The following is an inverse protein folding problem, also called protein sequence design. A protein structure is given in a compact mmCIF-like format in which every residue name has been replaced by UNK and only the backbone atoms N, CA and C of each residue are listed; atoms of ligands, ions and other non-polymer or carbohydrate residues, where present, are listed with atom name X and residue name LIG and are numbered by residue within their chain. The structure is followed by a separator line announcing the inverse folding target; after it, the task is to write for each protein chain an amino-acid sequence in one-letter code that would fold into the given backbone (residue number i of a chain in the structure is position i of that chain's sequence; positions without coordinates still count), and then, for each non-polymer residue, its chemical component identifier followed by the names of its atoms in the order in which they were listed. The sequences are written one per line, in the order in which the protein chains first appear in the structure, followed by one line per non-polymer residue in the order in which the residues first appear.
data_IF_449405515554
#
_entry.id   IF_449405515554
#
_cell.length_a   1.000
_cell.length_b   1.000
_cell.length_c   1.000
_cell.angle_alpha   90.00
_cell.angle_beta   90.00
_cell.angle_gamma   90.00
#
_symmetry.space_group_name_H-M   'P 1'
#
loop_
_entity.id
_entity.type
_entity.pdbx_description
1 polymer ?
#
# COMPACT_ATOMS: atom_id res chain seq x y z
N UNK A 1 -7.85 -16.12 98.62
CA UNK A 1 -9.13 -15.49 98.00
C UNK A 1 -8.28 -14.79 96.47
N UNK A 2 -9.87 -16.07 95.48
CA UNK A 2 -9.29 -16.16 94.09
C UNK A 2 -9.92 -14.94 93.00
N UNK A 3 -8.43 -15.35 92.27
CA UNK A 3 -8.97 -14.83 90.75
C UNK A 3 -8.44 -13.35 90.02
N UNK A 4 -7.38 -14.05 88.71
CA UNK A 4 -7.45 -13.97 87.54
C UNK A 4 -7.05 -12.61 87.16
N UNK A 5 -6.15 -12.23 86.25
CA UNK A 5 -6.04 -10.99 85.25
C UNK A 5 -4.88 -10.98 84.20
N UNK A 6 -5.64 -11.63 83.29
CA UNK A 6 -4.57 -11.89 81.97
C UNK A 6 -3.72 -10.45 81.15
N UNK A 7 -2.54 -10.74 80.74
CA UNK A 7 -1.85 -9.53 79.58
C UNK A 7 -0.47 -9.84 79.22
N UNK A 8 -0.10 -10.39 79.04
CA UNK A 8 0.82 -10.18 78.26
C UNK A 8 1.09 -10.09 76.61
N UNK A 9 1.98 -8.91 76.03
CA UNK A 9 2.37 -8.55 74.88
C UNK A 9 3.58 -8.35 74.34
N UNK A 10 4.79 -8.93 74.22
CA UNK A 10 6.21 -8.17 74.02
C UNK A 10 6.26 -8.43 72.33
N UNK A 11 6.99 -7.59 72.31
CA UNK A 11 8.05 -7.19 70.90
C UNK A 11 8.17 -7.77 69.38
N UNK A 12 8.18 -7.00 69.16
CA UNK A 12 9.10 -7.88 67.50
C UNK A 12 8.59 -7.47 66.02
N UNK A 13 8.79 -6.36 65.14
CA UNK A 13 10.29 -5.80 64.61
C UNK A 13 10.01 -6.55 63.15
N UNK A 14 9.95 -5.91 62.01
CA UNK A 14 10.91 -5.91 60.60
C UNK A 14 10.44 -6.66 59.63
N UNK A 15 10.18 -6.54 58.39
CA UNK A 15 10.43 -6.54 57.49
C UNK A 15 10.05 -6.02 56.20
N UNK A 16 10.52 -5.79 55.16
CA UNK A 16 10.20 -5.05 53.91
C UNK A 16 9.15 -4.37 53.30
N UNK A 17 9.34 -2.98 53.32
CA UNK A 17 8.54 -2.15 52.24
C UNK A 17 8.80 -2.70 50.52
N UNK A 18 8.19 -3.03 49.98
CA UNK A 18 7.94 -3.19 48.33
C UNK A 18 7.93 -1.95 47.59
N UNK A 19 9.62 -1.74 47.05
CA UNK A 19 9.94 -0.84 46.29
C UNK A 19 8.75 -1.37 44.82
N UNK A 20 8.03 -0.89 44.46
CA UNK A 20 7.31 -0.89 43.30
C UNK A 20 8.12 0.56 42.08
N UNK A 21 8.90 -0.15 41.55
CA UNK A 21 9.94 0.59 40.54
C UNK A 21 8.98 1.63 39.92
N UNK A 22 8.97 2.25 39.74
CA UNK A 22 8.14 3.17 38.43
C UNK A 22 9.35 3.21 37.62
N UNK A 23 8.52 2.47 35.92
CA UNK A 23 9.42 2.69 34.90
C UNK A 23 9.32 4.15 34.31
N UNK A 24 10.35 4.86 34.47
CA UNK A 24 10.32 5.90 34.14
C UNK A 24 10.45 5.49 32.34
N UNK A 25 9.35 5.52 31.32
CA UNK A 25 9.66 5.61 29.69
C UNK A 25 10.80 7.21 29.87
N UNK A 26 11.74 6.86 29.19
CA UNK A 26 12.49 8.12 28.41
C UNK A 26 11.86 8.03 26.95
N UNK A 27 10.82 8.99 26.39
CA UNK A 27 10.45 9.72 25.35
C UNK A 27 11.63 10.45 24.71
N UNK A 28 12.59 9.51 23.95
CA UNK A 28 14.04 10.16 23.21
C UNK A 28 13.24 11.19 21.96
N UNK A 29 13.23 12.59 22.28
CA UNK A 29 12.99 13.52 21.34
C UNK A 29 14.00 13.03 20.33
N UNK A 30 13.88 12.33 19.49
CA UNK A 30 14.50 12.67 18.43
C UNK A 30 13.13 12.85 17.26
N UNK A 31 13.30 13.77 16.40
CA UNK A 31 12.18 14.40 15.09
C UNK A 31 12.17 13.29 14.57
N UNK A 32 11.43 12.17 14.69
CA UNK A 32 10.90 11.55 13.89
C UNK A 32 9.89 12.45 13.11
N UNK A 33 10.53 12.44 11.50
CA UNK A 33 9.49 12.67 10.33
C UNK A 33 8.53 11.98 10.62
N UNK A 34 7.09 12.48 10.43
CA UNK A 34 6.07 11.52 11.35
C UNK A 34 5.82 10.27 10.14
N UNK A 35 5.93 9.46 10.72
CA UNK A 35 5.41 8.27 9.83
C UNK A 35 3.98 8.54 9.48
N UNK A 36 3.81 8.31 8.08
CA UNK A 36 2.36 8.89 8.01
C UNK A 36 1.34 8.02 8.85
N UNK A 37 0.09 7.90 9.38
CA UNK A 37 -0.61 7.60 10.65
C UNK A 37 -1.22 6.47 9.88
N UNK A 38 -1.21 5.65 10.87
CA UNK A 38 -1.67 4.33 10.37
C UNK A 38 -2.45 3.42 9.33
N UNK A 39 -1.93 3.31 8.35
CA UNK A 39 -3.31 3.03 7.20
C UNK A 39 -4.39 2.47 7.27
N UNK A 40 -5.36 2.45 6.36
CA UNK A 40 -6.58 1.69 6.66
C UNK A 40 -6.13 0.71 5.48
N UNK A 41 -6.92 -0.34 6.50
CA UNK A 41 -6.63 -1.40 5.54
C UNK A 41 -7.86 -1.98 5.12
N UNK A 42 -8.41 -2.57 3.98
CA UNK A 42 -9.63 -3.52 3.78
C UNK A 42 -9.43 -4.45 2.67
N UNK A 43 -10.20 -5.31 2.43
CA UNK A 43 -10.03 -6.90 1.75
C UNK A 43 -11.84 -6.96 1.27
N UNK A 44 -11.63 -7.37 0.02
CA UNK A 44 -12.99 -7.92 -0.55
C UNK A 44 -12.43 -9.02 -1.75
N UNK A 45 -13.31 -9.64 -2.25
CA UNK A 45 -13.42 -10.59 -3.21
C UNK A 45 -14.22 -10.04 -4.53
N UNK A 46 -14.31 -10.26 -5.85
CA UNK A 46 -15.10 -10.69 -6.58
C UNK A 46 -14.59 -11.14 -7.77
N UNK A 47 -15.67 -11.60 -8.55
CA UNK A 47 -15.70 -12.10 -9.75
C UNK A 47 -15.16 -11.27 -10.77
N UNK A 48 -13.69 -11.73 -11.63
CA UNK A 48 -13.96 -10.48 -12.51
C UNK A 48 -14.58 -11.03 -14.24
N UNK A 49 -14.87 -9.84 -14.82
CA UNK A 49 -15.93 -10.08 -15.94
C UNK A 49 -14.52 -9.82 -17.26
N UNK A 50 -12.85 -9.46 -16.73
CA UNK A 50 -12.66 -9.21 -17.76
C UNK A 50 -11.26 -10.50 -17.94
N UNK A 51 -10.89 -10.70 -17.15
CA UNK A 51 -10.17 -11.91 -17.09
C UNK A 51 -10.89 -13.33 -16.64
N UNK A 52 -9.61 -14.29 -16.38
CA UNK A 52 -10.04 -15.75 -15.42
C UNK A 52 -10.05 -15.12 -13.33
N UNK A 53 -10.90 -16.23 -13.10
CA UNK A 53 -10.39 -16.35 -11.60
C UNK A 53 -11.20 -15.11 -10.93
N UNK A 54 -11.44 -15.56 -9.85
CA UNK A 54 -11.59 -14.62 -8.52
C UNK A 54 -10.59 -13.51 -7.94
N UNK A 55 -10.85 -12.49 -8.05
CA UNK A 55 -9.71 -11.65 -7.42
C UNK A 55 -10.05 -11.39 -6.23
N UNK A 56 -9.11 -11.26 -5.22
CA UNK A 56 -9.05 -10.96 -3.93
C UNK A 56 -7.75 -9.77 -3.93
N UNK A 57 -9.16 -8.95 -3.26
CA UNK A 57 -8.27 -7.44 -3.20
C UNK A 57 -7.94 -6.91 -1.78
N UNK A 58 -6.71 -6.52 -1.23
CA UNK A 58 -6.28 -5.73 -0.24
C UNK A 58 -5.94 -4.80 -0.49
N UNK A 59 -6.82 -3.83 -0.10
CA UNK A 59 -6.58 -2.17 0.05
C UNK A 59 -6.02 -1.44 0.73
N UNK A 60 -4.97 -0.77 0.52
CA UNK A 60 -4.61 -0.07 2.13
C UNK A 60 -4.52 1.42 1.51
N UNK A 61 -5.03 2.10 2.55
CA UNK A 61 -4.97 3.86 2.01
C UNK A 61 -4.51 4.49 3.59
N UNK A 62 -3.75 5.48 2.65
CA UNK A 62 -2.70 6.20 3.37
C UNK A 62 -3.61 7.68 3.32
N UNK A 63 -3.55 8.69 4.64
CA UNK A 63 -3.81 9.85 5.09
C UNK A 63 -3.01 10.96 4.67
N UNK A 64 -3.06 12.09 4.16
CA UNK A 64 -2.30 13.08 4.63
C UNK A 64 -3.34 14.13 4.96
N UNK A 65 -2.59 15.36 5.52
CA UNK A 65 -3.26 16.36 5.77
C UNK A 65 -3.21 17.59 4.65
N UNK A 66 -2.21 17.63 4.56
CA UNK A 66 -1.71 18.23 2.41
C UNK A 66 -3.18 17.89 1.76
N UNK A 67 -3.30 16.66 1.35
CA UNK A 67 -4.07 16.93 0.56
C UNK A 67 -5.24 15.23 0.71
N UNK A 68 -6.43 15.60 0.61
CA UNK A 68 -7.78 14.52 1.05
C UNK A 68 -7.80 13.63 -0.49
N UNK A 69 -8.05 12.24 -0.81
CA UNK A 69 -8.15 11.90 -1.59
C UNK A 69 -9.86 11.66 -1.77
N UNK A 70 -10.69 12.61 -3.10
CA UNK A 70 -11.90 11.96 -3.04
C UNK A 70 -12.53 11.04 -2.98
N UNK A 71 -13.64 10.28 -3.02
CA UNK A 71 -14.20 9.34 -2.67
C UNK A 71 -14.33 8.71 -4.52
N UNK A 72 -13.59 7.67 -4.81
CA UNK A 72 -13.78 6.83 -6.20
C UNK A 72 -13.52 7.49 -7.16
N UNK A 73 -12.04 8.33 -7.02
CA UNK A 73 -11.54 9.39 -8.04
C UNK A 73 -10.91 8.31 -8.57
N UNK A 74 -10.75 7.03 -8.71
CA UNK A 74 -10.04 5.91 -9.08
C UNK A 74 -10.63 5.47 -10.30
N UNK A 75 -11.90 5.73 -10.09
CA UNK A 75 -13.09 5.42 -11.45
C UNK A 75 -13.72 6.73 -12.12
N UNK A 76 -12.97 7.67 -11.81
CA UNK A 76 -12.95 8.74 -13.02
C UNK A 76 -12.75 8.89 -14.17
N UNK A 77 -13.15 9.87 -15.17
CA UNK A 77 -12.74 9.53 -16.46
C UNK A 77 -11.49 9.24 -16.83
N UNK A 78 -10.95 8.58 -17.67
CA UNK A 78 -9.00 8.40 -17.95
C UNK A 78 -9.00 9.37 -18.74
N UNK A 79 -7.77 10.06 -18.57
CA UNK A 79 -7.33 11.10 -19.33
C UNK A 79 -6.84 10.76 -20.46
N UNK A 80 -7.22 10.84 -21.52
CA UNK A 80 -7.14 10.50 -23.13
C UNK A 80 -6.51 12.01 -23.73
N UNK A 81 -5.00 11.95 -23.98
CA UNK A 81 -4.71 13.27 -24.44
C UNK A 81 -5.22 13.23 -25.73
N UNK A 82 -5.91 14.43 -25.92
CA UNK A 82 -6.62 14.91 -27.09
C UNK A 82 -5.63 15.87 -27.77
N UNK A 83 -5.49 16.10 -29.15
CA UNK A 83 -4.92 17.45 -29.68
C UNK A 83 -3.40 17.39 -30.04
N UNK A 84 -2.86 18.80 -29.97
CA UNK A 84 -1.21 19.05 -29.87
C UNK A 84 -0.77 18.73 -28.56
N UNK A 85 -0.10 18.20 -28.05
CA UNK A 85 1.13 18.13 -27.18
C UNK A 85 0.70 19.59 -26.44
N UNK A 86 0.71 19.96 -25.06
CA UNK A 86 0.85 21.12 -25.33
C UNK A 86 2.33 21.40 -25.20
N UNK A 87 2.58 22.21 -25.47
CA UNK A 87 3.80 23.26 -25.45
C UNK A 87 4.14 23.70 -24.11
N UNK A 88 4.43 23.43 -23.01
CA UNK A 88 4.44 24.03 -21.96
C UNK A 88 4.72 23.21 -20.93
N UNK A 89 5.42 24.41 -19.63
CA UNK A 89 5.74 22.96 -18.15
C UNK A 89 4.70 22.95 -17.47
N UNK A 90 3.52 22.94 -17.85
CA UNK A 90 2.70 22.40 -16.78
C UNK A 90 2.25 21.08 -16.46
N UNK A 91 3.25 19.90 -16.53
CA UNK A 91 3.41 19.08 -15.87
C UNK A 91 3.75 18.89 -14.53
N UNK A 92 3.90 18.06 -13.69
CA UNK A 92 4.05 17.53 -12.79
C UNK A 92 4.56 16.26 -12.80
N UNK A 93 6.02 15.79 -13.20
CA UNK A 93 7.00 14.38 -12.83
C UNK A 93 7.21 13.88 -11.51
N UNK A 94 6.89 12.81 -11.44
CA UNK A 94 6.50 11.76 -10.05
C UNK A 94 7.73 10.49 -10.73
N UNK A 95 9.33 10.55 -9.90
CA UNK A 95 9.51 9.26 -10.15
C UNK A 95 8.70 8.20 -9.03
N UNK A 96 8.66 6.99 -9.23
CA UNK A 96 7.75 6.00 -9.04
C UNK A 96 9.21 4.70 -8.68
N UNK A 97 9.54 4.52 -7.84
CA UNK A 97 10.48 3.46 -7.67
C UNK A 97 9.99 2.27 -6.74
N UNK A 98 9.17 0.97 -7.13
CA UNK A 98 8.73 0.21 -6.88
C UNK A 98 9.39 -1.04 -6.80
N UNK A 99 9.32 -1.79 -5.49
CA UNK A 99 10.39 -3.20 -5.72
C UNK A 99 8.97 -4.13 -4.70
N UNK A 100 9.60 -5.22 -4.54
CA UNK A 100 8.95 -6.28 -4.35
C UNK A 100 9.26 -7.51 -3.86
N UNK A 101 8.48 -8.45 -3.14
CA UNK A 101 9.30 -9.32 -2.75
C UNK A 101 9.86 -10.55 -3.95
N UNK A 102 10.87 -11.02 -4.00
CA UNK A 102 11.34 -11.94 -5.02
C UNK A 102 10.94 -11.36 -6.72
N UNK A 103 10.59 -10.24 -7.36
CA UNK A 103 10.63 -9.70 -8.04
C UNK A 103 11.25 -8.27 -8.50
N UNK A 104 11.97 -8.59 -9.70
CA UNK A 104 12.44 -7.12 -10.34
C UNK A 104 12.08 -5.74 -9.83
N UNK A 105 13.10 -5.09 -9.45
CA UNK A 105 12.72 -3.71 -9.27
C UNK A 105 12.08 -2.68 -10.32
N UNK A 106 11.28 -1.77 -10.28
CA UNK A 106 10.27 -1.21 -11.22
C UNK A 106 10.68 0.55 -11.27
N UNK A 107 10.81 0.92 -12.25
CA UNK A 107 10.96 2.16 -11.74
C UNK A 107 10.39 3.05 -13.17
N UNK A 108 9.59 3.93 -12.81
CA UNK A 108 9.17 4.31 -13.25
C UNK A 108 8.72 6.16 -13.36
N UNK A 109 8.90 7.05 -14.23
CA UNK A 109 8.49 8.54 -14.16
C UNK A 109 7.72 9.14 -14.64
N UNK A 110 6.46 9.53 -14.20
CA UNK A 110 5.16 9.62 -14.82
C UNK A 110 5.05 10.95 -15.15
N UNK A 111 5.18 12.09 -16.18
CA UNK A 111 4.72 13.25 -16.56
C UNK A 111 3.47 13.65 -16.31
N UNK A 112 2.57 14.21 -15.49
CA UNK A 112 1.45 14.45 -15.03
C UNK A 112 1.12 15.86 -15.39
N UNK A 113 -0.20 15.87 -16.66
CA UNK A 113 -0.65 17.16 -16.55
C UNK A 113 -1.21 17.98 -15.51
N UNK A 114 -1.08 18.98 -14.78
CA UNK A 114 -0.90 19.78 -14.07
C UNK A 114 -2.93 19.83 -14.34
N UNK A 115 -3.21 20.11 -15.81
CA UNK A 115 -4.51 20.46 -16.33
C UNK A 115 -5.34 19.45 -16.44
N UNK A 116 -5.47 17.84 -15.52
CA UNK A 116 -5.99 17.01 -15.31
C UNK A 116 -7.71 17.11 -15.04
N UNK A 117 -8.26 18.43 -14.19
CA UNK A 117 -9.51 18.41 -13.39
C UNK A 117 -9.83 17.13 -13.12
N UNK A 118 -10.97 16.48 -12.99
CA UNK A 118 -11.45 15.70 -12.15
C UNK A 118 -11.22 14.36 -13.25
N UNK A 119 -9.98 14.11 -13.81
CA UNK A 119 -9.62 13.10 -14.64
C UNK A 119 -8.65 12.38 -14.05
N UNK A 120 -8.74 11.02 -14.50
CA UNK A 120 -7.36 10.12 -14.14
C UNK A 120 -6.43 9.93 -15.58
N UNK A 121 -5.49 10.03 -14.60
CA UNK A 121 -3.68 10.28 -15.88
C UNK A 121 -3.57 8.46 -14.95
N UNK A 122 -3.35 7.75 -16.37
CA UNK A 122 -3.32 6.18 -15.73
C UNK A 122 -2.19 5.65 -16.53
N UNK A 123 -1.13 4.92 -15.81
CA UNK A 123 -0.19 4.03 -16.85
C UNK A 123 -0.13 2.71 -16.74
N UNK A 124 -0.32 2.01 -17.40
CA UNK A 124 -0.75 0.42 -17.35
C UNK A 124 1.14 -0.17 -17.49
N UNK A 125 1.82 -1.06 -16.91
CA UNK A 125 2.92 -1.24 -16.40
C UNK A 125 2.51 -2.93 -16.82
N UNK A 126 1.19 -3.27 -17.01
CA UNK A 126 0.42 -4.61 -17.04
C UNK A 126 0.68 -5.46 -18.01
N UNK A 127 1.50 -7.10 -17.85
CA UNK A 127 1.66 -7.87 -18.68
C UNK A 127 0.42 -9.30 -18.63
N UNK A 128 -0.20 -9.09 -19.70
CA UNK A 128 -1.59 -10.35 -20.02
C UNK A 128 -0.57 -11.58 -20.05
N UNK A 129 -1.27 -12.64 -18.86
CA UNK A 129 -0.19 -13.92 -18.80
C UNK A 129 -1.30 -14.90 -18.91
N UNK A 130 -0.77 -15.89 -19.49
CA UNK A 130 -2.02 -17.47 -20.00
C UNK A 130 -1.29 -18.62 -19.03
N UNK A 131 -2.11 -19.64 -18.98
CA UNK A 131 -1.39 -20.52 -18.46
C UNK A 131 -2.86 -21.40 -18.74
N UNK A 132 -1.89 -22.86 -19.29
CA UNK A 132 -3.16 -23.80 -19.62
C UNK A 132 -3.07 -24.78 -17.73
N UNK A 133 -4.25 -24.62 -17.55
CA UNK A 133 -4.40 -25.56 -16.23
C UNK A 133 -5.00 -27.11 -16.22
N UNK A 134 -4.23 -27.91 -15.36
CA UNK A 134 -4.97 -29.50 -15.67
C UNK A 134 -4.62 -30.07 -16.65
N UNK A 135 -3.60 -30.24 -17.23
CA UNK A 135 -2.90 -30.50 -18.78
C UNK A 135 -2.39 -32.30 -18.78
N UNK A 136 -2.01 -32.68 -17.50
CA UNK A 136 -1.76 -33.84 -17.16
C UNK A 136 -2.48 -34.37 -16.34
N UNK A 137 -2.91 -35.63 -16.35
CA UNK A 137 -3.11 -36.28 -15.14
C UNK A 137 -3.27 -37.85 -15.62
N UNK A 138 -2.15 -38.55 -14.93
CA UNK A 138 -1.71 -39.88 -15.22
C UNK A 138 -1.36 -40.24 -16.31
N UNK A 139 -0.54 -39.40 -16.86
CA UNK A 139 0.09 -39.70 -18.02
C UNK A 139 -0.67 -39.39 -19.42
N UNK A 140 -1.83 -38.89 -19.22
CA UNK A 140 -2.79 -38.32 -20.33
C UNK A 140 -2.56 -37.18 -20.61
N UNK A 141 -2.34 -36.52 -21.81
CA UNK A 141 -2.53 -35.43 -22.34
C UNK A 141 -3.87 -35.25 -22.46
N UNK A 142 -4.39 -33.74 -21.23
CA UNK A 142 -6.30 -33.34 -22.08
C UNK A 142 -5.76 -31.80 -22.01
N UNK A 143 -6.64 -31.51 -22.84
CA UNK A 143 -6.60 -29.94 -23.49
C UNK A 143 -7.09 -29.39 -21.50
N UNK A 144 -6.16 -28.57 -20.99
CA UNK A 144 -6.46 -27.97 -20.01
C UNK A 144 -7.42 -26.81 -19.87
N UNK A 145 -7.87 -26.46 -18.71
CA UNK A 145 -8.56 -24.92 -19.10
C UNK A 145 -7.65 -24.02 -19.29
N UNK A 146 -7.92 -23.23 -20.08
CA UNK A 146 -7.49 -21.70 -20.43
C UNK A 146 -7.27 -20.43 -19.09
N UNK A 147 -6.21 -20.41 -18.55
CA UNK A 147 -6.45 -19.34 -17.56
C UNK A 147 -5.82 -18.08 -17.46
N UNK A 148 -6.37 -17.14 -17.64
CA UNK A 148 -5.39 -15.38 -18.20
C UNK A 148 -5.85 -14.32 -17.02
N UNK A 149 -4.74 -13.60 -16.91
CA UNK A 149 -4.55 -12.49 -15.57
C UNK A 149 -3.55 -11.81 -16.40
N UNK A 150 -4.02 -10.22 -15.85
CA UNK A 150 -2.74 -9.64 -16.08
C UNK A 150 -1.84 -9.33 -14.79
N UNK A 151 -0.95 -9.59 -15.31
CA UNK A 151 0.29 -9.32 -14.10
C UNK A 151 1.28 -8.04 -13.75
N UNK A 152 1.18 -7.78 -13.24
CA UNK A 152 1.84 -6.51 -12.95
C UNK A 152 1.14 -5.19 -12.11
N UNK A 153 2.57 -3.96 -12.67
CA UNK A 153 1.77 -2.68 -11.87
C UNK A 153 0.59 -2.24 -12.73
N UNK A 154 -0.58 -1.82 -12.11
CA UNK A 154 -1.63 -0.17 -12.61
C UNK A 154 -1.17 0.53 -11.97
N UNK A 155 -1.15 1.95 -12.26
CA UNK A 155 -0.63 2.97 -11.56
C UNK A 155 -1.99 4.46 -12.10
N UNK A 156 -2.53 4.82 -11.48
CA UNK A 156 -3.56 6.01 -11.33
C UNK A 156 -3.12 7.20 -10.36
N UNK A 157 -3.57 8.17 -11.00
CA UNK A 157 -3.24 9.75 -10.55
C UNK A 157 -3.73 10.81 -10.90
N UNK A 158 -4.63 11.53 -9.65
CA UNK A 158 -5.66 12.11 -10.10
C UNK A 158 -5.35 13.29 -9.07
N UNK A 159 -5.88 14.76 -9.12
CA UNK A 159 -5.81 15.94 -8.65
C UNK A 159 -4.52 16.71 -8.44
N UNK A 160 -3.82 16.31 -9.33
CA UNK A 160 -2.39 17.39 -9.40
C UNK A 160 -2.38 18.68 -9.35
N UNK A 161 -1.32 18.93 -8.43
CA UNK A 161 -1.96 20.59 -8.22
C UNK A 161 -0.60 21.19 -7.20
N UNK A 162 -0.67 22.11 -6.26
CA UNK A 162 0.24 22.78 -5.74
C UNK A 162 -0.35 23.32 -4.65
N UNK A 163 -0.14 23.00 -3.08
CA UNK A 163 -0.82 23.54 -1.83
C UNK A 163 0.42 24.07 -1.39
N UNK A 164 0.43 25.36 -1.18
CA UNK A 164 1.63 26.01 -0.29
C UNK A 164 2.60 25.88 -1.41
N UNK A 165 3.80 25.13 -0.80
CA UNK A 165 5.36 24.98 -1.45
C UNK A 165 5.15 23.54 -1.84
N UNK A 166 3.96 22.63 -1.77
CA UNK A 166 3.96 21.22 -1.70
C UNK A 166 3.28 21.46 -3.43
N UNK A 167 3.94 20.01 -4.07
CA UNK A 167 3.60 19.57 -4.98
C UNK A 167 2.64 18.27 -4.17
N UNK A 168 1.03 18.38 -4.83
CA UNK A 168 0.26 17.20 -4.07
C UNK A 168 -0.27 16.36 -5.32
N UNK A 169 -0.89 15.08 -4.90
CA UNK A 169 -1.79 14.23 -5.70
C UNK A 169 -2.28 13.51 -4.95
N UNK A 170 -3.20 12.41 -5.75
CA UNK A 170 -3.57 11.20 -5.07
C UNK A 170 -3.14 10.33 -6.10
N UNK A 171 -2.34 9.44 -5.48
CA UNK A 171 -1.91 8.44 -6.58
C UNK A 171 -2.28 7.03 -6.07
N UNK A 172 -2.49 6.12 -6.76
CA UNK A 172 -2.71 4.61 -6.63
C UNK A 172 -1.82 3.61 -7.63
N UNK A 173 -1.69 2.74 -6.57
CA UNK A 173 -0.76 2.19 -7.49
C UNK A 173 -1.39 0.67 -6.85
N UNK A 174 -1.61 -0.10 -7.92
CA UNK A 174 -2.07 -1.89 -8.12
C UNK A 174 -1.31 -2.58 -8.42
N UNK A 175 -1.09 -3.79 -7.95
CA UNK A 175 0.00 -4.58 -8.25
C UNK A 175 -0.89 -5.74 -8.34
N UNK A 176 -1.00 -6.59 -9.26
CA UNK A 176 -1.91 -7.92 -9.85
C UNK A 176 -1.19 -8.85 -10.17
N UNK A 177 -1.39 -10.52 -9.89
CA UNK A 177 -0.12 -11.21 -9.62
C UNK A 177 -1.17 -12.93 -9.08
N UNK A 178 -0.31 -13.83 -9.40
CA UNK A 178 -1.29 -14.74 -8.91
C UNK A 178 0.07 -15.82 -8.63
N UNK A 179 0.07 -16.87 -7.27
CA UNK A 179 0.92 -17.24 -6.60
C UNK A 179 1.18 -18.49 -7.46
N UNK A 180 2.63 -18.87 -7.90
CA UNK A 180 2.86 -19.79 -8.28
C UNK A 180 3.02 -21.61 -8.31
N UNK A 181 2.36 -21.47 -6.42
CA UNK A 181 1.96 -22.42 -5.94
C UNK A 181 0.86 -22.45 -6.21
N UNK A 182 0.05 -21.83 -6.55
CA UNK A 182 -1.83 -21.71 -6.73
C UNK A 182 -2.13 -22.02 -8.04
N UNK A 183 -1.10 -21.71 -9.17
CA UNK A 183 -1.30 -22.39 -10.64
C UNK A 183 -0.91 -23.72 -10.75
N UNK A 184 0.41 -24.18 -10.06
CA UNK A 184 0.37 -25.51 -10.20
C UNK A 184 -0.70 -26.66 -9.19
N UNK A 185 -1.49 -26.13 -7.94
CA UNK A 185 -2.42 -26.87 -7.36
C UNK A 185 -4.11 -26.89 -7.59
N UNK A 186 -4.24 -25.75 -8.19
CA UNK A 186 -5.99 -25.54 -8.52
C UNK A 186 -5.99 -25.62 -9.75
N UNK A 187 -7.28 -25.85 -9.78
CA UNK A 187 -7.94 -25.89 -11.14
C UNK A 187 -8.97 -23.95 -11.33
N UNK A 188 -9.02 -23.18 -10.82
CA UNK A 188 -9.18 -22.22 -10.40
C UNK A 188 -8.55 -20.90 -9.44
N UNK A 189 -7.34 -21.07 -9.78
CA UNK A 189 -6.07 -20.12 -9.24
C UNK A 189 -7.15 -18.89 -8.85
N UNK A 190 -6.37 -18.65 -7.49
CA UNK A 190 -6.88 -16.81 -7.41
C UNK A 190 -6.13 -16.11 -7.53
N UNK A 191 -6.67 -14.55 -8.05
CA UNK A 191 -5.98 -13.37 -8.35
C UNK A 191 -5.71 -13.08 -7.86
N UNK A 192 -4.74 -12.51 -6.90
CA UNK A 192 -4.33 -11.31 -6.14
C UNK A 192 -4.08 -10.26 -6.74
N UNK A 193 -5.17 -9.34 -6.02
CA UNK A 193 -4.99 -7.61 -6.74
C UNK A 193 -4.57 -6.99 -4.89
N UNK A 194 -2.76 -6.37 -5.03
CA UNK A 194 -3.07 -5.74 -4.17
C UNK A 194 -2.77 -4.06 -4.34
N UNK A 195 -3.25 -3.28 -3.23
CA UNK A 195 -3.93 -1.51 -4.18
C UNK A 195 -3.25 -1.00 -2.44
N UNK A 196 -2.66 0.35 -3.46
CA UNK A 196 -2.52 1.45 -2.00
C UNK A 196 -3.04 2.76 -2.53
N UNK A 197 -3.22 3.82 -1.73
CA UNK A 197 -3.49 5.05 -2.00
C UNK A 197 -2.75 5.61 -1.20
N UNK A 198 -1.69 6.66 -1.83
CA UNK A 198 -1.48 7.47 -1.77
C UNK A 198 -1.66 8.98 -2.21
N UNK A 199 -2.12 9.45 -0.89
CA UNK A 199 -2.28 10.83 -1.25
C UNK A 199 -1.36 11.41 -0.47
N UNK A 200 -0.15 11.82 -1.98
CA UNK A 200 0.85 12.27 -2.44
C UNK A 200 1.29 14.02 -1.23
N UNK A 201 2.11 14.24 -1.23
CA UNK A 201 2.24 15.57 -0.54
C UNK A 201 3.76 15.83 -0.59
N UNK A 202 4.51 16.94 -1.62
CA UNK A 202 6.17 16.92 -1.11
C UNK A 202 6.65 17.90 -1.91
N UNK A 203 7.72 18.69 -1.53
CA UNK A 203 8.17 20.08 -1.53
C UNK A 203 9.13 19.42 -2.67
N UNK A 204 9.91 19.55 -3.79
CA UNK A 204 11.02 19.16 -5.38
C UNK A 204 12.62 18.94 -4.24
N UNK A 205 12.91 19.54 -3.12
CA UNK A 205 14.03 18.93 -2.29
C UNK A 205 13.64 18.21 -0.85
N UNK A 206 12.54 17.89 -1.11
CA UNK A 206 12.39 16.81 0.05
C UNK A 206 12.66 15.10 -0.15
N UNK A 207 12.87 14.43 0.51
CA UNK A 207 12.56 12.92 0.96
C UNK A 207 11.30 12.61 0.49
N UNK A 208 12.07 11.59 -0.40
CA UNK A 208 10.62 10.52 -0.77
C UNK A 208 9.55 9.94 0.31
N UNK A 209 8.24 10.39 -0.07
CA UNK A 209 7.06 9.63 0.45
C UNK A 209 7.52 8.09 0.16
N UNK A 210 7.75 7.20 0.93
CA UNK A 210 7.58 5.55 1.17
C UNK A 210 6.50 4.84 1.73
N UNK A 211 5.57 4.30 1.06
CA UNK A 211 5.24 3.34 1.39
C UNK A 211 5.17 1.48 0.75
N UNK A 212 4.58 1.01 2.08
CA UNK A 212 4.14 -0.51 2.09
C UNK A 212 3.19 -0.82 2.01
N UNK A 213 2.66 -2.07 0.95
CA UNK A 213 1.68 -2.73 0.49
C UNK A 213 1.62 -3.74 0.39
N UNK A 214 0.56 -4.86 0.28
CA UNK A 214 0.74 -6.03 -0.30
C UNK A 214 -0.06 -6.99 0.76
N UNK A 215 -0.56 -8.00 -0.07
CA UNK A 215 -1.20 -9.37 1.18
C UNK A 215 -0.23 -10.79 1.18
N UNK A 216 0.10 -11.27 0.08
CA UNK A 216 0.65 -12.47 -0.13
C UNK A 216 2.49 -12.09 -0.56
N UNK A 217 2.54 -11.10 -0.78
CA UNK A 217 3.96 -10.62 -1.30
C UNK A 217 3.97 -9.31 -0.96
N UNK A 218 4.93 -8.86 -0.57
CA UNK A 218 5.25 -7.84 0.17
C UNK A 218 5.67 -6.15 -0.65
N UNK A 219 5.10 -5.79 -0.98
CA UNK A 219 5.12 -4.35 -1.97
C UNK A 219 5.82 -3.20 -0.70
N UNK A 220 7.16 -2.50 -1.64
CA UNK A 220 7.45 -1.07 -0.93
C UNK A 220 7.01 -0.15 -2.94
N UNK A 221 7.18 0.88 -2.13
CA UNK A 221 6.97 2.26 -3.35
C UNK A 221 7.81 3.49 -2.80
N UNK A 222 8.44 3.70 -3.55
CA UNK A 222 9.01 5.13 -2.97
C UNK A 222 8.64 6.22 -4.27
N UNK A 223 8.39 7.28 -3.90
CA UNK A 223 7.73 8.71 -4.39
C UNK A 223 8.43 9.64 -4.04
N UNK A 224 8.79 10.47 -5.15
CA UNK A 224 9.28 11.52 -5.47
C UNK A 224 9.05 12.43 -6.63
N UNK A 225 9.41 13.88 -6.56
CA UNK A 225 9.22 14.41 -7.25
C UNK A 225 10.27 14.85 -8.19
N UNK A 226 10.07 14.59 -9.49
CA UNK A 226 11.02 14.76 -10.29
C UNK A 226 11.85 15.73 -10.85
N UNK A 227 13.12 16.20 -10.81
CA UNK A 227 13.04 17.54 -11.69
C UNK A 227 13.11 17.37 -13.37
N UNK A 228 11.88 18.20 -13.77
CA UNK A 228 11.73 18.57 -15.06
C UNK A 228 13.10 18.80 -15.54
N UNK A 229 13.08 17.75 -17.14
CA UNK A 229 14.31 17.80 -17.79
C UNK A 229 13.77 18.83 -18.88
#
# INVERSE_FOLDING_TARGET
MVLFGFGKGRIGRYLMRNFTLAALAIATLAGCASAPQEPAVSTYSYESKAHSGTVHVTEKFYTSEAIQCAGKWREGEVYTPKGIIPMGHDHLDIGIDLKSDGQPDTAVTLSIPLALGGRVYTKDLQEYKSFMLGTETNGIVQQGDHFTYPEGYFIRVSQPGVKGWDFVSCIGIDHMYVLKADLESSTNPPVYLDRVVVPFSMEQSDQPVKVSFGSQIQHTAELRVAPNK
#
